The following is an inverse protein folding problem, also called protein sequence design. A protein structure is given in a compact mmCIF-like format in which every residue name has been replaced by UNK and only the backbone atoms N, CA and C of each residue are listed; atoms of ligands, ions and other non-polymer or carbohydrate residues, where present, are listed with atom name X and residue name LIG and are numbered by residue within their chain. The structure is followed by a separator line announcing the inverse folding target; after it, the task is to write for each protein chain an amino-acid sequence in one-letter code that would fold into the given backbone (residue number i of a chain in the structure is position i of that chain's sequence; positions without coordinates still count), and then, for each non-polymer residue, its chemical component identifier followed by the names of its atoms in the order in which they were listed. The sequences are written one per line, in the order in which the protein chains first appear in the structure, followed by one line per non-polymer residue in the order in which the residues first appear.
data_IF_539600300066
#
_entry.id   IF_539600300066
#
_cell.length_a   1.000
_cell.length_b   1.000
_cell.length_c   1.000
_cell.angle_alpha   90.00
_cell.angle_beta   90.00
_cell.angle_gamma   90.00
#
_symmetry.space_group_name_H-M   'P 1'
#
loop_
_entity.id
_entity.type
_entity.pdbx_description
1 polymer ?
#
# COMPACT_ATOMS: atom_id res chain seq x y z
N UNK A 1 12.63 0.61 8.72
CA UNK A 1 12.61 1.09 7.44
C UNK A 1 11.36 1.54 7.68
N UNK A 2 10.53 2.82 6.97
CA UNK A 2 8.96 2.91 7.45
C UNK A 2 7.94 1.90 6.13
N UNK A 3 7.59 1.28 6.52
CA UNK A 3 6.44 0.24 5.71
C UNK A 3 5.07 0.86 5.58
N UNK A 4 4.84 0.94 4.00
CA UNK A 4 3.91 1.65 3.59
C UNK A 4 2.93 0.84 2.80
N UNK A 5 1.55 0.99 3.57
CA UNK A 5 0.61 0.51 2.82
C UNK A 5 -0.58 0.97 1.45
N UNK A 6 -0.44 0.20 0.20
CA UNK A 6 -0.88 1.06 -0.91
C UNK A 6 -1.84 0.30 -1.28
N UNK A 7 -3.01 1.07 -0.78
CA UNK A 7 -4.62 0.83 -1.39
C UNK A 7 -4.78 1.32 -2.27
N UNK A 8 -5.11 0.09 -3.33
CA UNK A 8 -5.89 0.95 -5.16
C UNK A 8 -6.35 -0.31 -5.68
N UNK A 9 -7.82 0.23 -6.31
CA UNK A 9 -8.25 -0.92 -6.86
C UNK A 9 -7.70 -1.25 -8.04
N UNK A 10 -6.65 -0.64 -8.79
CA UNK A 10 -5.75 -0.60 -9.89
C UNK A 10 -4.67 -1.13 -9.39
N UNK A 11 -4.30 -2.42 -10.14
CA UNK A 11 -2.74 -3.06 -9.80
C UNK A 11 -1.89 -2.27 -10.42
N UNK A 12 -1.65 -2.31 -11.85
CA UNK A 12 -1.09 -1.22 -12.19
C UNK A 12 -0.55 0.13 -11.43
N UNK A 13 -1.38 0.72 -11.04
CA UNK A 13 -1.37 2.25 -10.51
C UNK A 13 -0.41 1.31 -8.89
N UNK A 14 -1.03 0.03 -7.79
CA UNK A 14 -0.42 0.06 -7.29
C UNK A 14 1.25 -0.29 -7.22
N UNK A 15 1.62 -1.30 -8.70
CA UNK A 15 2.44 -1.55 -8.81
C UNK A 15 3.53 -0.33 -9.34
N UNK A 16 3.41 0.82 -9.85
CA UNK A 16 3.65 2.04 -9.89
C UNK A 16 4.38 2.39 -8.95
N UNK A 17 3.12 2.58 -7.75
CA UNK A 17 3.72 3.24 -6.48
C UNK A 17 4.85 2.63 -5.95
N UNK A 18 4.43 1.37 -5.76
CA UNK A 18 5.06 0.58 -5.20
C UNK A 18 6.76 0.57 -5.91
N UNK A 19 7.31 0.26 -6.51
CA UNK A 19 8.51 0.35 -7.40
C UNK A 19 8.56 2.19 -7.10
N UNK A 20 8.17 2.83 -7.19
CA UNK A 20 8.66 4.29 -6.96
C UNK A 20 9.23 4.55 -5.13
N UNK A 21 8.79 4.00 -4.39
CA UNK A 21 8.64 3.34 -3.03
C UNK A 21 9.92 2.80 -2.47
N UNK A 22 9.73 1.19 -3.37
CA UNK A 22 10.85 0.59 -3.13
C UNK A 22 12.14 1.10 -3.21
N UNK A 23 12.28 2.02 -4.44
CA UNK A 23 13.84 2.56 -5.40
C UNK A 23 14.27 3.58 -3.67
N UNK A 24 13.13 4.41 -3.28
CA UNK A 24 13.57 5.54 -2.08
C UNK A 24 13.84 4.74 -1.08
N UNK A 25 13.57 3.15 -0.66
CA UNK A 25 14.24 2.70 0.22
C UNK A 25 12.96 2.23 1.40
N UNK A 26 11.88 2.33 0.74
CA UNK A 26 10.74 2.00 1.59
C UNK A 26 10.23 0.83 1.74
N UNK A 27 9.83 -0.23 2.52
CA UNK A 27 8.89 -1.42 2.25
C UNK A 27 7.30 -1.34 2.20
N UNK A 28 6.73 -2.02 1.37
CA UNK A 28 5.29 -1.60 1.01
C UNK A 28 4.72 -3.50 0.75
N UNK A 29 3.22 -2.89 1.23
CA UNK A 29 2.40 -3.86 0.99
C UNK A 29 1.50 -3.22 0.37
N UNK A 30 0.38 -4.36 -0.61
CA UNK A 30 -0.64 -4.11 -1.25
C UNK A 30 -2.08 -3.98 -0.97
N UNK A 31 -2.66 -3.63 -1.09
CA UNK A 31 -4.14 -4.10 -0.89
C UNK A 31 -5.15 -3.40 -2.10
N UNK A 32 -6.17 -4.41 -2.55
CA UNK A 32 -6.84 -4.00 -3.57
C UNK A 32 -7.92 -3.79 -3.15
N UNK A 33 -8.36 -2.97 -1.73
CA UNK A 33 -9.60 -3.02 -1.38
C UNK A 33 -9.91 -2.57 0.52
N UNK A 34 -10.96 -2.47 0.64
CA UNK A 34 -10.95 -2.33 2.23
C UNK A 34 -10.81 -3.08 2.69
N UNK A 35 -11.50 -4.55 2.89
CA UNK A 35 -11.31 -5.86 3.50
C UNK A 35 -9.50 -6.23 3.63
N UNK A 36 -8.91 -6.17 2.40
CA UNK A 36 -7.41 -6.56 2.39
C UNK A 36 -6.54 -5.36 3.26
N UNK A 37 -7.11 -4.12 3.00
CA UNK A 37 -6.85 -3.11 3.92
C UNK A 37 -6.59 -3.03 5.33
N UNK A 38 -8.06 -3.61 5.57
CA UNK A 38 -7.97 -3.82 7.31
C UNK A 38 -7.09 -4.75 7.71
N UNK A 39 -6.81 -5.93 6.70
CA UNK A 39 -6.48 -7.22 7.16
C UNK A 39 -5.04 -6.58 7.32
N UNK A 40 -4.16 -6.32 6.65
CA UNK A 40 -2.58 -5.62 6.74
C UNK A 40 -2.26 -5.03 7.70
N UNK A 41 -3.39 -4.10 7.94
CA UNK A 41 -3.39 -2.76 9.03
C UNK A 41 -3.60 -3.70 10.33
N UNK A 42 -4.47 -5.01 10.48
CA UNK A 42 -4.66 -5.61 11.97
C UNK A 42 -3.50 -6.18 12.18
N UNK A 43 -2.70 -6.62 11.20
CA UNK A 43 -1.15 -7.70 11.52
C UNK A 43 -0.12 -6.39 11.88
N UNK A 44 -0.43 -5.14 11.89
CA UNK A 44 0.88 -3.91 12.80
C UNK A 44 1.49 -4.19 11.65
N UNK A 45 2.69 -3.30 11.94
CA UNK A 45 3.70 -2.89 11.25
C UNK A 45 3.29 -1.50 10.13
N UNK A 46 2.71 -1.53 9.94
CA UNK A 46 2.40 -0.37 8.97
C UNK A 46 2.47 1.37 9.39
N UNK A 47 3.45 1.98 9.15
CA UNK A 47 3.76 3.08 9.40
C UNK A 47 2.96 4.15 8.52
N UNK A 48 2.34 4.06 7.30
CA UNK A 48 1.49 4.85 6.51
C UNK A 48 0.85 4.40 5.40
N UNK A 49 -0.43 4.92 5.17
CA UNK A 49 -1.47 4.12 4.18
C UNK A 49 -1.42 5.12 3.26
N UNK A 50 -1.50 4.78 1.87
CA UNK A 50 -1.72 5.59 0.35
C UNK A 50 -2.80 5.05 0.14
N UNK A 51 -3.55 5.59 0.38
CA UNK A 51 -5.14 5.10 -0.09
C UNK A 51 -5.87 6.63 -1.45
N UNK A 52 -5.67 5.58 -2.66
CA UNK A 52 -6.38 5.98 -3.77
C UNK A 52 -7.77 5.57 -4.15
N UNK A 53 -8.44 6.16 -3.65
CA UNK A 53 -10.39 5.95 -3.97
C UNK A 53 -10.94 6.74 -5.51
N UNK A 54 -10.55 6.19 -5.84
CA UNK A 54 -11.00 6.78 -7.55
C UNK A 54 -12.32 6.16 -7.17
N UNK A 55 -13.58 7.05 -7.04
CA UNK A 55 -15.00 7.28 -7.06
C UNK A 55 -15.80 7.73 -8.28
#
# INVERSE_FOLDING_TARGET
MAKILIVDDEPRIRDLIREHLQYAGFTCEEAGDGTAALSALSQGGIDLVILDIMM
#
